data_IF_008451771017
#
_entry.id   IF_008451771017
#
_cell.length_a   1.000
_cell.length_b   1.000
_cell.length_c   1.000
_cell.angle_alpha   90.00
_cell.angle_beta   90.00
_cell.angle_gamma   90.00
#
_symmetry.space_group_name_H-M   'P 1'
#
loop_
_entity.id
_entity.type
_entity.pdbx_description
1 polymer ?
#
# COMPACT_ATOMS: atom_id res chain seq x y z
N UNK A 1 -29.34 -27.35 -40.90
CA UNK A 1 -30.49 -25.77 -41.53
C UNK A 1 -31.44 -25.64 -40.15
N UNK A 2 -30.51 -24.33 -39.43
CA UNK A 2 -29.62 -23.44 -39.85
C UNK A 2 -29.95 -22.47 -38.53
N UNK A 3 -28.56 -22.65 -37.29
CA UNK A 3 -28.67 -21.65 -36.72
C UNK A 3 -28.80 -19.82 -37.18
N UNK A 4 -29.11 -19.08 -36.12
CA UNK A 4 -29.19 -17.56 -36.64
C UNK A 4 -28.46 -16.93 -35.02
N UNK A 5 -27.32 -16.66 -35.41
CA UNK A 5 -26.15 -16.52 -34.01
C UNK A 5 -26.87 -15.23 -33.82
N UNK A 6 -27.22 -14.04 -33.34
CA UNK A 6 -27.29 -12.75 -33.18
C UNK A 6 -25.72 -12.57 -31.80
N UNK A 7 -24.91 -11.91 -32.93
CA UNK A 7 -23.69 -11.00 -32.25
C UNK A 7 -23.68 -9.72 -31.88
N UNK A 8 -24.08 -9.63 -30.66
CA UNK A 8 -24.60 -8.12 -30.53
C UNK A 8 -22.75 -7.46 -30.09
N UNK A 9 -22.54 -6.71 -31.60
CA UNK A 9 -21.34 -5.87 -31.27
C UNK A 9 -21.20 -4.30 -30.52
N UNK A 10 -20.75 -4.52 -29.09
CA UNK A 10 -20.09 -3.49 -28.44
C UNK A 10 -19.31 -2.55 -29.18
N UNK A 11 -19.99 -1.07 -29.57
CA UNK A 11 -19.61 -0.28 -30.30
C UNK A 11 -18.48 0.73 -28.91
N UNK A 12 -17.36 1.05 -29.42
CA UNK A 12 -16.41 1.99 -28.21
C UNK A 12 -16.89 3.31 -28.54
N UNK A 13 -17.02 3.73 -27.86
CA UNK A 13 -17.36 5.31 -27.61
C UNK A 13 -16.39 6.01 -27.40
N UNK A 14 -15.84 6.69 -28.64
CA UNK A 14 -14.89 7.62 -28.39
C UNK A 14 -14.85 8.78 -27.69
N UNK A 15 -13.50 9.27 -27.31
CA UNK A 15 -13.53 10.53 -26.12
C UNK A 15 -13.86 11.80 -26.97
N UNK A 16 -14.47 12.64 -26.44
CA UNK A 16 -14.83 13.93 -27.06
C UNK A 16 -14.97 15.34 -26.28
N UNK A 17 -13.58 15.59 -26.22
CA UNK A 17 -13.43 16.96 -25.74
C UNK A 17 -14.55 17.90 -25.39
N UNK A 18 -14.57 18.45 -24.69
CA UNK A 18 -15.52 20.16 -24.18
C UNK A 18 -14.57 20.52 -23.29
N UNK A 19 -13.87 21.71 -24.00
CA UNK A 19 -13.80 23.19 -23.64
C UNK A 19 -14.32 23.95 -23.16
N UNK A 20 -14.63 24.80 -22.17
CA UNK A 20 -14.72 26.44 -22.06
C UNK A 20 -16.60 26.47 -21.37
N UNK A 21 -16.64 26.91 -20.12
CA UNK A 21 -17.72 28.05 -19.91
C UNK A 21 -16.93 28.99 -18.77
N UNK A 22 -17.24 30.14 -19.00
CA UNK A 22 -16.16 31.27 -18.84
C UNK A 22 -17.45 31.90 -17.73
N UNK A 23 -16.80 32.19 -16.27
CA UNK A 23 -17.50 33.33 -15.38
C UNK A 23 -18.79 33.87 -15.71
N UNK A 24 -19.16 34.14 -14.37
CA UNK A 24 -19.84 35.56 -14.20
C UNK A 24 -20.13 35.53 -12.26
N UNK A 25 -19.90 36.38 -11.90
CA UNK A 25 -20.55 36.91 -10.32
C UNK A 25 -20.97 36.24 -8.80
N UNK A 26 -19.82 36.63 -7.87
CA UNK A 26 -20.81 37.57 -6.95
C UNK A 26 -19.73 37.95 -6.09
N UNK A 27 -19.42 39.37 -6.14
CA UNK A 27 -19.53 40.54 -4.87
C UNK A 27 -18.78 39.81 -3.32
N UNK A 28 -17.53 41.16 -3.26
CA UNK A 28 -17.09 41.44 -2.31
C UNK A 28 -17.89 41.38 -0.56
N UNK A 29 -16.98 41.39 0.13
CA UNK A 29 -16.50 41.67 1.12
C UNK A 29 -15.45 41.80 1.93
N UNK A 30 -14.69 42.55 2.74
CA UNK A 30 -13.45 43.16 3.11
C UNK A 30 -13.02 41.91 4.40
N UNK A 31 -11.76 41.68 4.29
CA UNK A 31 -11.20 42.68 5.72
C UNK A 31 -9.77 42.60 5.59
N UNK A 32 -9.63 44.13 5.98
CA UNK A 32 -7.97 44.50 6.48
C UNK A 32 -7.27 43.98 7.05
N UNK A 33 -5.64 43.91 6.62
CA UNK A 33 -5.03 44.31 7.66
C UNK A 33 -3.63 44.29 7.39
N UNK A 34 -2.56 44.57 7.65
CA UNK A 34 -0.93 44.34 7.68
C UNK A 34 -0.05 45.17 6.54
N UNK A 35 0.21 46.21 6.22
CA UNK A 35 1.10 46.65 6.02
C UNK A 35 2.97 46.02 5.95
N UNK A 36 3.23 45.94 4.97
CA UNK A 36 4.69 46.08 5.08
C UNK A 36 5.19 46.60 3.37
N UNK A 37 5.41 47.83 3.02
CA UNK A 37 6.32 48.28 2.26
C UNK A 37 7.34 48.66 2.35
N UNK A 38 8.46 47.68 2.15
CA UNK A 38 9.78 48.39 1.72
C UNK A 38 10.07 48.14 0.28
N UNK A 39 10.00 48.55 -0.93
CA UNK A 39 10.89 49.08 -1.85
C UNK A 39 11.66 49.63 -1.69
N UNK A 40 13.46 49.42 -2.08
CA UNK A 40 14.16 49.48 -3.08
C UNK A 40 15.78 48.81 -3.03
N UNK A 41 15.76 47.84 -4.00
CA UNK A 41 17.15 48.35 -4.81
C UNK A 41 17.44 47.55 -5.91
N UNK A 42 17.61 48.06 -6.94
CA UNK A 42 17.93 47.02 -8.21
C UNK A 42 19.51 47.26 -7.92
N UNK A 43 20.05 46.37 -7.85
CA UNK A 43 21.59 45.39 -7.98
C UNK A 43 21.71 44.28 -8.63
N UNK A 44 22.25 44.27 -9.67
CA UNK A 44 22.32 43.08 -10.89
C UNK A 44 23.69 41.72 -9.74
N UNK A 45 22.82 41.29 -9.50
CA UNK A 45 23.79 39.68 -9.33
C UNK A 45 22.95 38.82 -9.16
N UNK A 46 23.21 37.58 -9.80
CA UNK A 46 22.59 36.06 -10.09
C UNK A 46 22.40 35.81 -8.90
N UNK A 47 20.93 35.81 -8.35
CA UNK A 47 20.60 36.50 -6.80
C UNK A 47 19.71 34.67 -7.51
N UNK A 48 19.98 33.17 -6.75
CA UNK A 48 19.10 32.02 -6.49
C UNK A 48 17.94 32.32 -5.63
N UNK A 49 16.90 32.17 -6.83
CA UNK A 49 15.59 32.57 -5.79
C UNK A 49 15.43 31.65 -4.48
N UNK A 50 14.86 32.27 -3.29
CA UNK A 50 14.67 31.53 -2.14
C UNK A 50 13.57 30.24 -2.91
N UNK A 51 14.16 29.03 -2.26
CA UNK A 51 13.18 28.17 -2.79
C UNK A 51 12.16 28.11 -1.78
N UNK A 52 10.75 27.95 -2.50
CA UNK A 52 9.51 28.06 -1.99
C UNK A 52 9.11 26.30 -1.40
N UNK A 53 8.62 26.23 0.04
CA UNK A 53 7.82 25.12 -0.26
C UNK A 53 6.81 25.17 -0.63
N UNK A 54 6.66 23.44 -1.77
CA UNK A 54 5.31 23.22 -2.53
C UNK A 54 4.02 22.83 -1.62
N UNK A 55 3.29 23.61 -1.51
CA UNK A 55 1.79 23.08 -0.65
C UNK A 55 0.90 22.73 -1.55
N UNK A 56 0.45 21.56 -1.30
CA UNK A 56 -0.95 20.93 -2.53
C UNK A 56 -1.42 21.31 -2.47
N UNK A 57 -1.92 21.46 -3.96
CA UNK A 57 -3.23 21.97 -4.64
C UNK A 57 -2.67 23.55 -5.30
N UNK A 58 -1.44 24.11 -4.92
CA UNK A 58 -0.66 24.58 -5.29
C UNK A 58 -0.11 25.02 -6.78
N UNK A 59 -0.90 25.98 -8.16
CA UNK A 59 -0.51 25.85 -9.49
C UNK A 59 0.95 26.11 -9.60
N UNK A 60 1.99 24.85 -10.14
CA UNK A 60 3.42 25.34 -10.63
C UNK A 60 3.15 26.41 -12.12
N UNK A 61 3.93 27.29 -11.91
CA UNK A 61 4.04 28.32 -13.01
C UNK A 61 4.76 27.30 -14.04
N UNK A 62 5.10 27.47 -15.38
CA UNK A 62 5.70 26.52 -16.81
C UNK A 62 7.22 26.33 -16.52
N UNK A 63 7.70 27.44 -16.10
CA UNK A 63 8.94 27.31 -15.76
C UNK A 63 9.51 26.31 -14.24
N UNK A 64 8.33 26.20 -12.91
CA UNK A 64 8.69 25.59 -11.87
C UNK A 64 8.60 24.22 -12.27
N UNK A 65 9.65 23.58 -11.30
CA UNK A 65 9.83 22.27 -11.26
C UNK A 65 9.70 21.86 -9.80
N UNK A 66 8.98 20.86 -9.01
CA UNK A 66 9.63 20.68 -7.89
C UNK A 66 10.54 19.76 -7.73
N UNK A 67 11.38 19.72 -6.73
CA UNK A 67 12.54 19.11 -6.16
C UNK A 67 12.62 18.87 -4.85
N UNK A 68 13.11 17.58 -4.43
CA UNK A 68 12.57 16.83 -3.32
C UNK A 68 13.69 17.90 -2.39
N UNK A 69 12.71 18.37 -1.37
CA UNK A 69 13.33 18.95 -0.35
C UNK A 69 14.15 18.02 0.65
N UNK A 70 15.30 17.12 0.48
CA UNK A 70 16.33 16.32 1.35
C UNK A 70 16.40 16.33 2.73
N UNK A 71 15.70 17.97 3.04
CA UNK A 71 16.27 18.23 4.56
C UNK A 71 14.82 17.64 5.32
N UNK A 72 13.89 17.33 4.81
CA UNK A 72 12.25 17.24 4.99
C UNK A 72 13.08 15.44 5.82
N UNK A 73 14.04 14.78 5.07
CA UNK A 73 14.30 13.47 5.34
C UNK A 73 15.48 13.13 6.29
N UNK A 74 15.31 12.12 7.42
CA UNK A 74 16.10 11.59 8.01
C UNK A 74 17.57 10.60 7.15
N UNK A 75 16.02 10.04 6.40
CA UNK A 75 16.89 8.72 5.09
C UNK A 75 15.91 8.72 3.96
N UNK A 76 16.29 8.83 3.39
CA UNK A 76 15.47 8.88 1.44
C UNK A 76 16.13 8.00 0.41
N UNK A 77 15.70 7.07 0.09
CA UNK A 77 16.50 6.03 -1.01
C UNK A 77 14.97 5.51 -2.04
N UNK A 78 15.65 5.40 -3.18
CA UNK A 78 15.19 5.40 -3.93
C UNK A 78 15.02 3.93 -4.79
N UNK A 79 14.00 3.38 -4.64
CA UNK A 79 14.33 1.66 -5.29
C UNK A 79 13.51 1.42 -6.60
N UNK A 80 13.94 0.72 -7.45
CA UNK A 80 13.11 0.60 -8.70
C UNK A 80 13.21 -0.94 -8.99
N UNK A 81 11.80 -1.30 -8.94
CA UNK A 81 11.55 -3.39 -9.35
C UNK A 81 11.37 -3.79 -10.53
N UNK A 82 11.42 -2.57 -11.29
CA UNK A 82 11.17 -2.82 -12.82
C UNK A 82 9.35 -2.38 -13.12
N UNK A 83 8.70 -3.52 -13.47
CA UNK A 83 7.31 -3.64 -12.99
C UNK A 83 6.83 -2.73 -11.97
N UNK A 84 5.22 -1.79 -12.41
CA UNK A 84 5.02 -0.64 -10.46
C UNK A 84 4.23 -2.25 -10.05
N UNK A 85 4.23 -2.04 -9.04
CA UNK A 85 3.59 -3.06 -7.52
C UNK A 85 2.43 -2.31 -7.12
N UNK A 86 1.10 -3.07 -7.29
CA UNK A 86 -0.08 -2.41 -6.69
C UNK A 86 0.05 -2.73 -5.68
N UNK A 87 0.95 -3.18 -4.70
CA UNK A 87 1.19 -4.08 -3.06
C UNK A 87 2.26 -4.14 -3.03
N UNK A 88 3.00 -3.51 -1.52
CA UNK A 88 3.84 -4.55 -0.91
C UNK A 88 3.54 -4.40 0.60
N UNK A 89 4.34 -5.58 1.45
CA UNK A 89 4.17 -5.75 2.63
C UNK A 89 5.65 -6.20 3.18
N UNK A 90 5.77 -5.98 4.51
CA UNK A 90 7.36 -5.73 5.15
C UNK A 90 7.35 -6.99 5.95
N UNK A 91 8.05 -7.77 5.39
CA UNK A 91 8.56 -8.96 5.94
C UNK A 91 9.37 -8.60 7.46
N UNK A 92 8.81 -9.30 8.40
CA UNK A 92 9.55 -9.30 9.83
C UNK A 92 11.14 -10.13 9.67
N UNK A 93 12.23 -8.97 10.09
CA UNK A 93 13.03 -9.75 10.10
C UNK A 93 13.43 -9.65 11.61
N UNK A 94 14.13 -10.86 11.88
CA UNK A 94 14.97 -10.83 12.95
C UNK A 94 16.25 -9.70 13.90
N UNK A 95 15.95 -8.84 12.91
CA UNK A 95 17.03 -7.52 13.92
C UNK A 95 16.47 -6.76 14.64
N UNK A 96 14.97 -6.66 14.75
CA UNK A 96 14.09 -6.10 15.65
C UNK A 96 13.76 -4.84 15.11
N UNK A 97 12.55 -4.37 16.26
CA UNK A 97 11.75 -3.09 16.11
C UNK A 97 12.83 -2.19 16.27
N UNK A 98 11.84 -0.81 15.67
CA UNK A 98 12.67 0.62 16.65
C UNK A 98 13.84 0.63 16.17
N UNK A 99 14.79 0.02 15.04
CA UNK A 99 15.61 0.89 14.62
C UNK A 99 16.41 1.84 14.26
N UNK A 100 17.23 2.45 14.89
CA UNK A 100 17.34 4.34 14.84
C UNK A 100 18.95 4.14 14.42
N UNK A 101 19.45 3.16 14.84
CA UNK A 101 21.23 2.72 13.62
C UNK A 101 21.15 2.26 12.38
N UNK A 102 22.17 3.41 11.97
CA UNK A 102 22.30 3.27 10.70
C UNK A 102 23.56 2.47 10.21
N UNK A 103 23.79 1.65 8.98
CA UNK A 103 22.90 1.97 8.05
C UNK A 103 21.66 0.31 8.35
N UNK A 104 20.72 0.76 7.88
CA UNK A 104 19.28 0.40 8.38
C UNK A 104 19.32 -1.10 6.94
N UNK A 105 18.09 -2.23 6.95
CA UNK A 105 18.19 -3.38 6.53
C UNK A 105 16.66 -3.61 6.48
N UNK A 106 15.90 -3.64 5.54
CA UNK A 106 14.52 -3.80 5.35
C UNK A 106 14.23 -5.07 4.68
N UNK A 107 13.65 -5.94 4.82
CA UNK A 107 13.34 -6.85 3.99
C UNK A 107 11.36 -6.94 3.53
N UNK A 108 10.90 -7.24 1.63
CA UNK A 108 9.88 -6.56 1.71
C UNK A 108 9.48 -7.93 1.27
N UNK A 109 8.17 -7.94 0.58
CA UNK A 109 7.54 -8.52 -0.50
C UNK A 109 6.77 -7.63 -1.68
N UNK A 110 6.85 -7.30 -2.81
CA UNK A 110 5.64 -6.80 -3.28
C UNK A 110 4.97 -7.60 -4.87
N UNK A 111 4.21 -7.19 -5.24
CA UNK A 111 3.04 -7.82 -5.84
C UNK A 111 2.98 -6.93 -7.35
N UNK A 112 3.50 -7.74 -8.52
CA UNK A 112 3.60 -6.61 -9.88
C UNK A 112 2.62 -6.54 -10.65
N UNK A 113 1.90 -5.54 -11.15
CA UNK A 113 1.11 -5.12 -12.01
C UNK A 113 2.20 -4.84 -13.51
N UNK A 114 2.30 -6.05 -14.71
CA UNK A 114 3.17 -5.44 -15.57
C UNK A 114 2.17 -5.39 -16.51
N UNK A 115 2.28 -4.81 -17.74
CA UNK A 115 1.20 -4.52 -19.24
C UNK A 115 1.43 -6.12 -19.61
N UNK A 116 1.68 -7.30 -19.87
CA UNK A 116 1.86 -8.60 -20.29
C UNK A 116 1.26 -9.15 -19.05
N UNK A 117 0.01 -10.13 -18.71
CA UNK A 117 0.31 -11.17 -17.59
C UNK A 117 0.89 -12.09 -17.06
N UNK A 118 1.80 -12.63 -18.38
CA UNK A 118 2.86 -13.59 -17.66
C UNK A 118 4.18 -13.05 -17.34
N UNK A 119 4.30 -11.83 -16.81
CA UNK A 119 5.42 -11.17 -16.86
C UNK A 119 5.07 -10.78 -14.96
N UNK A 120 4.35 -11.43 -14.80
CA UNK A 120 3.60 -10.76 -13.56
C UNK A 120 4.40 -11.56 -12.31
N UNK A 121 5.00 -11.11 -10.96
CA UNK A 121 5.63 -12.05 -9.86
C UNK A 121 5.03 -11.34 -8.65
N UNK A 122 5.73 -12.59 -7.74
CA UNK A 122 6.06 -11.40 -5.95
C UNK A 122 7.22 -11.50 -5.97
N UNK A 123 7.64 -10.09 -5.88
CA UNK A 123 9.24 -10.06 -5.88
C UNK A 123 9.38 -10.10 -3.73
N UNK A 124 10.53 -10.98 -3.57
CA UNK A 124 11.14 -11.20 -2.25
C UNK A 124 12.35 -10.19 -2.32
N UNK A 125 12.44 -8.91 -1.48
CA UNK A 125 13.22 -8.07 -1.63
C UNK A 125 14.05 -8.17 -0.36
N UNK A 126 15.28 -7.65 -0.18
CA UNK A 126 16.43 -6.62 1.27
C UNK A 126 16.82 -5.49 0.44
N UNK A 127 16.52 -4.86 1.35
CA UNK A 127 17.51 -3.46 1.02
C UNK A 127 18.37 -3.63 2.25
N UNK A 128 19.36 -3.11 1.93
CA UNK A 128 20.16 -3.14 2.71
C UNK A 128 21.24 -2.06 2.94
N UNK A 129 22.21 -1.66 3.54
CA UNK A 129 23.33 -0.43 3.78
C UNK A 129 22.90 0.90 3.55
N UNK A 130 21.57 0.98 4.19
CA UNK A 130 20.41 2.50 3.48
C UNK A 130 20.98 3.49 5.02
N UNK A 131 21.98 4.14 4.72
CA UNK A 131 22.25 5.46 5.45
C UNK A 131 21.32 6.68 5.16
N UNK A 132 21.88 7.45 6.54
CA UNK A 132 21.09 9.02 6.16
C UNK A 132 21.42 9.88 4.83
N UNK A 133 20.39 10.57 4.59
CA UNK A 133 20.19 11.49 3.64
C UNK A 133 21.52 12.58 3.68
N UNK A 134 21.34 13.05 5.20
CA UNK A 134 22.19 14.25 5.67
C UNK A 134 23.66 14.06 5.30
N UNK A 135 24.52 13.88 4.90
CA UNK A 135 25.76 13.97 5.26
C UNK A 135 26.24 15.09 6.82
N UNK A 136 26.27 14.47 7.81
CA UNK A 136 27.00 15.23 9.09
C UNK A 136 28.38 15.77 7.91
N UNK A 137 28.51 17.44 8.34
CA UNK A 137 29.40 17.99 8.08
C UNK A 137 31.14 17.58 8.79
N UNK A 138 30.97 16.87 9.61
CA UNK A 138 32.05 16.91 10.71
C UNK A 138 33.01 15.25 9.97
N UNK A 139 33.09 14.79 8.79
CA UNK A 139 33.97 13.79 8.14
C UNK A 139 35.18 14.73 6.95
N UNK A 140 35.12 15.68 7.32
CA UNK A 140 36.50 16.27 6.91
C UNK A 140 37.39 15.89 8.09
N UNK A 141 37.68 14.78 8.02
CA UNK A 141 38.85 14.35 8.90
C UNK A 141 40.01 14.31 7.27
N UNK A 142 41.28 15.10 6.85
CA UNK A 142 42.09 14.69 6.44
C UNK A 142 42.76 13.42 5.83
N UNK A 143 42.15 13.23 4.60
CA UNK A 143 42.79 12.00 3.79
C UNK A 143 43.32 12.61 2.36
N UNK A 144 44.51 13.70 3.37
CA UNK A 144 45.66 13.46 1.91
C UNK A 144 46.21 12.21 1.77
N UNK A 145 45.71 11.68 0.28
CA UNK A 145 45.68 10.40 -0.18
C UNK A 145 45.94 10.65 -1.77
N UNK A 146 47.13 10.19 -2.15
CA UNK A 146 47.50 10.77 -3.51
C UNK A 146 46.51 10.38 -4.31
N UNK A 147 46.16 11.55 -5.61
CA UNK A 147 45.94 10.78 -6.92
C UNK A 147 46.64 9.56 -7.42
N UNK A 148 46.04 8.26 -7.66
CA UNK A 148 46.41 6.81 -8.58
C UNK A 148 45.18 6.97 -9.66
N UNK A 149 45.39 6.86 -10.82
CA UNK A 149 44.73 6.49 -11.40
C UNK A 149 44.90 4.71 -11.44
N UNK A 150 43.60 4.14 -11.13
CA UNK A 150 43.89 2.51 -11.39
C UNK A 150 42.10 2.51 -11.59
N UNK A 151 41.72 1.79 -12.57
CA UNK A 151 40.79 1.13 -13.06
C UNK A 151 40.07 0.25 -12.10
N UNK A 152 38.87 0.41 -11.59
CA UNK A 152 37.73 -0.77 -11.32
C UNK A 152 37.95 -1.02 -9.60
N UNK A 153 37.10 -0.95 -8.92
CA UNK A 153 37.17 -1.78 -7.66
C UNK A 153 37.43 -0.62 -6.02
N UNK A 154 36.24 -0.15 -6.03
CA UNK A 154 36.59 1.16 -4.45
C UNK A 154 35.08 1.64 -4.15
N UNK A 155 34.12 1.78 -4.82
CA UNK A 155 32.82 2.73 -4.94
C UNK A 155 32.44 2.67 -3.19
N UNK A 156 32.85 4.16 -2.22
CA UNK A 156 32.10 4.06 -1.23
C UNK A 156 31.41 3.29 -0.13
N UNK A 157 31.69 2.74 0.40
CA UNK A 157 31.00 1.52 1.25
C UNK A 157 29.63 2.12 2.01
N UNK A 158 29.34 3.38 1.39
CA UNK A 158 28.14 4.02 2.25
C UNK A 158 26.33 3.32 1.09
N UNK A 159 27.14 2.86 -0.40
CA UNK A 159 26.19 3.03 -1.35
C UNK A 159 24.84 2.10 -1.07
N UNK A 160 23.61 1.92 -1.28
CA UNK A 160 22.68 1.59 -0.63
C UNK A 160 22.56 0.22 -2.00
N UNK A 161 22.29 -1.02 -1.14
CA UNK A 161 21.91 -2.54 -2.25
C UNK A 161 20.38 -3.03 -2.26
N UNK A 162 19.72 -3.58 -2.91
CA UNK A 162 18.47 -3.77 -3.52
C UNK A 162 18.90 -5.52 -3.62
N UNK A 163 18.78 -6.13 -2.96
CA UNK A 163 18.67 -7.89 -3.68
C UNK A 163 17.12 -7.87 -4.08
N UNK A 164 16.86 -8.59 -5.36
CA UNK A 164 15.70 -9.43 -5.65
C UNK A 164 15.53 -10.38 -5.70
N UNK A 165 14.76 -11.72 -5.10
CA UNK A 165 14.04 -13.07 -6.08
C UNK A 165 12.74 -12.81 -6.09
N UNK A 166 12.39 -13.32 -7.55
CA UNK A 166 11.16 -13.33 -7.92
C UNK A 166 10.81 -14.76 -8.19
N UNK A 167 8.92 -14.66 -8.05
CA UNK A 167 8.34 -15.56 -7.53
C UNK A 167 7.29 -15.64 -9.42
N UNK A 168 7.49 -16.55 -9.95
CA UNK A 168 6.26 -16.05 -10.81
C UNK A 168 4.88 -16.35 -10.69
N UNK A 169 3.88 -15.80 -10.90
CA UNK A 169 2.57 -15.02 -10.66
C UNK A 169 1.94 -15.27 -11.58
N UNK A 170 0.47 -16.42 -11.61
CA UNK A 170 -0.23 -15.75 -12.92
C UNK A 170 -1.41 -14.98 -12.56
N UNK A 171 -0.78 -14.08 -13.91
CA UNK A 171 -1.73 -12.83 -13.62
C UNK A 171 -1.13 -11.71 -12.49
N UNK A 172 -1.90 -10.31 -12.53
CA UNK A 172 -1.61 -9.42 -11.55
C UNK A 172 -1.74 -9.90 -10.48
N UNK A 173 -0.85 -9.20 -9.42
CA UNK A 173 -0.97 -9.12 -7.91
C UNK A 173 -1.55 -8.19 -7.56
N UNK A 174 -2.99 -7.96 -6.86
CA UNK A 174 -3.69 -6.88 -6.42
C UNK A 174 -3.56 -6.46 -4.84
N UNK A 175 -3.11 -7.86 -4.25
CA UNK A 175 -2.88 -7.09 -3.27
C UNK A 175 -2.24 -8.64 -2.55
N UNK A 176 -0.85 -8.28 -1.68
CA UNK A 176 -0.59 -9.01 -0.71
C UNK A 176 -0.09 -8.90 0.37
N UNK A 177 -0.04 -9.94 1.45
CA UNK A 177 0.38 -9.93 2.79
C UNK A 177 0.94 -10.81 3.14
N UNK A 178 1.83 -10.78 3.88
CA UNK A 178 2.86 -11.44 4.75
C UNK A 178 2.78 -11.89 6.30
N UNK A 179 2.80 -13.61 6.37
CA UNK A 179 2.72 -13.88 7.92
C UNK A 179 3.97 -14.73 7.96
N UNK A 180 4.21 -14.65 9.36
CA UNK A 180 5.14 -15.53 9.97
C UNK A 180 4.12 -17.22 10.83
N UNK A 181 4.26 -17.89 10.28
CA UNK A 181 3.43 -19.45 10.73
C UNK A 181 4.43 -20.15 10.93
N UNK A 182 5.10 -21.39 12.29
CA UNK A 182 5.39 -22.30 12.09
C UNK A 182 6.71 -22.38 11.74
N UNK A 183 7.39 -21.30 11.67
CA UNK A 183 8.85 -21.02 11.49
C UNK A 183 8.87 -20.79 9.94
N UNK A 184 7.59 -20.68 9.15
CA UNK A 184 7.87 -20.34 8.13
C UNK A 184 7.80 -19.25 7.11
N UNK A 185 7.67 -18.22 6.34
CA UNK A 185 7.60 -16.96 6.21
C UNK A 185 6.50 -17.31 4.78
N UNK A 186 5.09 -17.01 5.15
CA UNK A 186 4.33 -17.13 3.99
C UNK A 186 3.91 -15.69 3.02
N UNK A 187 3.52 -15.58 2.04
CA UNK A 187 2.91 -14.68 1.74
C UNK A 187 1.81 -15.05 0.50
N UNK A 188 0.55 -14.63 1.00
CA UNK A 188 -0.44 -14.69 0.33
C UNK A 188 -0.87 -13.78 -0.73
N UNK A 189 -1.28 -13.96 -1.67
CA UNK A 189 -1.28 -13.01 -2.83
C UNK A 189 -2.99 -13.37 -3.85
N UNK A 190 -3.42 -11.99 -3.79
CA UNK A 190 -4.83 -12.01 -4.87
C UNK A 190 -4.55 -11.54 -6.21
N UNK A 191 -4.62 -12.82 -6.91
CA UNK A 191 -4.83 -13.03 -8.30
C UNK A 191 -5.98 -12.43 -8.97
N UNK A 192 -5.59 -11.23 -10.03
CA UNK A 192 -6.90 -10.96 -10.95
C UNK A 192 -7.34 -12.23 -11.46
N UNK A 193 -6.76 -13.38 -11.69
CA UNK A 193 -7.53 -14.51 -12.57
C UNK A 193 -8.70 -15.25 -11.54
N UNK A 194 -9.22 -14.25 -10.36
CA UNK A 194 -9.46 -14.89 -9.33
C UNK A 194 -9.72 -15.89 -8.31
N UNK A 195 -8.11 -16.02 -8.24
CA UNK A 195 -7.42 -16.91 -7.14
C UNK A 195 -6.04 -16.45 -5.81
N UNK A 196 -6.38 -16.96 -5.12
CA UNK A 196 -5.54 -16.82 -3.98
C UNK A 196 -4.94 -17.64 -3.62
N UNK A 197 -3.45 -17.40 -3.81
CA UNK A 197 -2.10 -18.11 -3.53
C UNK A 197 -1.45 -18.16 -2.34
N UNK A 198 -0.86 -19.07 -1.63
CA UNK A 198 0.06 -19.06 -0.14
C UNK A 198 1.33 -19.66 -0.96
N UNK A 199 2.55 -18.55 -1.01
CA UNK A 199 3.52 -19.23 -1.02
C UNK A 199 4.40 -19.12 -0.02
N UNK A 200 5.86 -20.26 -0.03
CA UNK A 200 6.25 -20.18 1.38
C UNK A 200 7.76 -19.61 0.17
N UNK A 201 8.26 -18.89 1.11
CA UNK A 201 9.09 -17.70 0.99
C UNK A 201 10.43 -18.25 1.65
N UNK A 202 11.06 -18.57 1.86
CA UNK A 202 11.90 -19.17 3.25
C UNK A 202 13.30 -19.24 2.15
N UNK A 203 13.25 -19.97 1.01
CA UNK A 203 14.36 -19.93 0.20
C UNK A 203 14.62 -18.51 -0.21
N UNK A 204 13.82 -17.78 -0.66
CA UNK A 204 13.68 -16.48 -1.59
C UNK A 204 14.25 -15.49 -0.62
N UNK A 205 14.09 -15.83 0.78
CA UNK A 205 14.46 -14.97 1.85
C UNK A 205 15.86 -15.22 2.07
N UNK A 206 16.11 -16.61 2.07
CA UNK A 206 17.56 -16.72 1.91
C UNK A 206 18.48 -16.52 0.72
N UNK A 207 17.97 -16.42 -0.33
CA UNK A 207 18.92 -16.13 -1.34
C UNK A 207 18.66 -14.46 -1.64
N UNK A 208 17.73 -13.34 -0.78
CA UNK A 208 18.56 -12.43 -1.25
C UNK A 208 19.00 -11.55 -0.29
N UNK A 209 19.18 -12.49 1.03
CA UNK A 209 20.39 -12.46 2.37
C UNK A 209 21.85 -12.20 1.89
N UNK A 210 22.14 -13.35 0.99
CA UNK A 210 23.66 -13.27 0.13
C UNK A 210 23.80 -12.81 -1.21
N UNK A 211 24.53 -12.06 -1.48
CA UNK A 211 24.48 -11.95 -2.71
C UNK A 211 24.98 -12.66 -3.72
N UNK A 212 26.02 -14.22 -3.80
CA UNK A 212 26.01 -14.73 -4.16
C UNK A 212 24.79 -16.11 -4.72
N UNK A 213 24.05 -16.32 -3.48
CA UNK A 213 22.85 -16.84 -3.35
C UNK A 213 21.77 -16.08 -4.25
N UNK A 214 21.57 -15.24 -4.19
CA UNK A 214 21.24 -13.87 -4.94
C UNK A 214 20.89 -14.17 -6.56
N UNK A 215 22.73 -14.38 -7.05
CA UNK A 215 22.69 -14.08 -8.10
C UNK A 215 22.50 -15.88 -8.68
N UNK A 216 22.47 -16.48 -7.87
CA UNK A 216 22.42 -18.13 -8.38
C UNK A 216 20.74 -18.75 -8.39
N UNK A 217 20.00 -18.06 -7.54
CA UNK A 217 19.00 -17.83 -7.72
C UNK A 217 18.05 -17.18 -9.18
N UNK A 218 18.94 -16.41 -9.34
CA UNK A 218 18.15 -15.57 -10.64
C UNK A 218 18.45 -16.49 -12.18
N UNK A 219 19.68 -16.85 -11.86
CA UNK A 219 20.29 -17.68 -13.09
C UNK A 219 19.25 -19.02 -13.18
N UNK A 220 18.68 -19.55 -12.20
CA UNK A 220 18.44 -21.12 -12.35
C UNK A 220 17.22 -21.08 -11.71
N UNK A 221 16.41 -20.01 -11.17
CA UNK A 221 15.37 -20.10 -10.79
C UNK A 221 14.32 -19.23 -11.51
N UNK A 222 15.24 -17.89 -12.17
CA UNK A 222 13.72 -17.08 -12.61
C UNK A 222 12.86 -17.74 -14.08
N UNK A 223 12.02 -18.14 -13.11
CA UNK A 223 10.95 -19.28 -13.81
C UNK A 223 9.75 -19.82 -13.42
N UNK A 224 9.09 -21.25 -13.76
CA UNK A 224 8.28 -22.02 -13.10
C UNK A 224 8.55 -22.76 -12.50
N UNK A 225 9.45 -22.09 -11.38
CA UNK A 225 10.11 -23.41 -10.46
C UNK A 225 9.63 -23.45 -9.16
N UNK A 226 8.73 -22.25 -9.00
CA UNK A 226 8.13 -21.97 -7.09
C UNK A 226 6.69 -22.47 -7.39
N UNK A 227 6.01 -23.16 -7.06
CA UNK A 227 4.65 -23.53 -6.53
C UNK A 227 4.05 -23.01 -5.33
N UNK A 228 3.15 -22.65 -5.19
CA UNK A 228 2.64 -21.89 -4.64
C UNK A 228 2.15 -23.37 -3.04
N UNK A 229 2.37 -23.49 -1.91
CA UNK A 229 1.63 -24.24 -1.30
C UNK A 229 0.30 -24.57 -0.98
N UNK A 230 -0.54 -23.47 -1.45
CA UNK A 230 -1.84 -23.58 -1.31
C UNK A 230 -2.25 -22.85 -2.39
N UNK A 231 -3.58 -23.04 -3.13
CA UNK A 231 -4.37 -22.52 -4.37
C UNK A 231 -5.54 -22.42 -4.03
N UNK A 232 -6.67 -21.13 -3.90
CA UNK A 232 -7.88 -21.30 -3.25
C UNK A 232 -8.78 -20.51 -4.69
N UNK A 233 -10.21 -20.94 -5.60
CA UNK A 233 -10.30 -20.71 -6.59
C UNK A 233 -11.93 -20.40 -6.21
N UNK A 234 -12.04 -20.42 -5.31
CA UNK A 234 -13.86 -20.61 -5.03
C UNK A 234 -14.51 -19.05 -5.07
N UNK A 235 -13.02 -18.16 -5.10
CA UNK A 235 -14.29 -16.78 -5.03
C UNK A 235 -14.91 -16.80 -6.76
N UNK A 236 -15.91 -15.91 -7.03
CA UNK A 236 -16.43 -15.81 -7.92
C UNK A 236 -16.23 -14.71 -9.06
N UNK A 237 -15.05 -13.34 -8.59
CA UNK A 237 -14.46 -12.33 -9.49
C UNK A 237 -13.06 -12.42 -8.26
N UNK A 238 -12.36 -11.86 -9.14
CA UNK A 238 -11.36 -11.21 -8.35
C UNK A 238 -11.57 -10.57 -7.66
N UNK A 239 -10.87 -10.21 -6.76
CA UNK A 239 -10.93 -9.37 -5.16
C UNK A 239 -9.14 -8.20 -4.63
N UNK A 240 -9.56 -7.96 -3.88
CA UNK A 240 -8.47 -6.95 -2.93
C UNK A 240 -7.91 -6.79 -1.67
N UNK A 241 -8.98 -7.25 -1.19
CA UNK A 241 -9.38 -7.43 0.32
C UNK A 241 -9.03 -8.92 0.48
N UNK A 242 -7.84 -8.48 1.25
CA UNK A 242 -6.76 -10.16 2.05
C UNK A 242 -6.22 -9.50 3.55
N UNK A 243 -6.54 -10.09 4.46
CA UNK A 243 -5.70 -10.12 5.79
C UNK A 243 -5.25 -11.10 6.27
N UNK A 244 -3.89 -11.14 7.45
CA UNK A 244 -3.62 -12.15 8.47
C UNK A 244 -4.34 -12.25 9.16
N UNK A 245 -5.04 -12.98 10.28
CA UNK A 245 -5.19 -12.76 11.87
C UNK A 245 -3.64 -12.90 12.27
N UNK A 246 -4.00 -11.07 13.33
CA UNK A 246 -2.46 -10.78 14.36
C UNK A 246 -2.46 -12.15 15.59
N UNK A 247 -3.74 -12.07 15.99
CA UNK A 247 -4.29 -13.11 16.92
C UNK A 247 -3.87 -14.47 16.84
N UNK A 248 -4.16 -14.87 15.30
CA UNK A 248 -4.38 -16.52 15.46
C UNK A 248 -4.01 -16.75 14.15
N UNK A 249 -2.23 -16.79 14.28
CA UNK A 249 -1.44 -17.07 13.12
C UNK A 249 -1.84 -18.18 12.34
N UNK A 250 -1.62 -18.07 10.94
CA UNK A 250 -1.72 -19.11 9.95
C UNK A 250 -3.69 -18.36 9.76
N UNK A 251 -4.19 -17.91 10.33
CA UNK A 251 -5.67 -17.66 9.81
C UNK A 251 -5.56 -16.75 8.71
N UNK A 252 -6.67 -16.62 7.63
CA UNK A 252 -6.75 -15.69 6.62
C UNK A 252 -8.17 -15.36 6.36
N UNK A 253 -8.29 -13.61 5.97
CA UNK A 253 -9.52 -13.87 5.40
C UNK A 253 -9.00 -13.23 4.08
N UNK A 254 -9.96 -13.55 3.00
CA UNK A 254 -10.19 -12.26 1.71
C UNK A 254 -11.29 -12.43 1.47
N UNK A 255 -11.41 -11.28 0.61
CA UNK A 255 -12.70 -10.50 -0.16
C UNK A 255 -13.10 -10.61 -1.78
N UNK A 256 -13.87 -10.73 -2.37
CA UNK A 256 -13.89 -10.28 -3.66
C UNK A 256 -14.45 -9.46 -4.25
N UNK A 257 -14.76 -8.69 -5.57
CA UNK A 257 -15.38 -7.47 -6.04
C UNK A 257 -16.46 -8.33 -6.47
N UNK A 258 -17.29 -9.17 -5.71
CA UNK A 258 -18.69 -9.73 -5.90
C UNK A 258 -19.34 -9.19 -4.65
N UNK A 259 -18.89 -9.65 -3.25
CA UNK A 259 -18.95 -9.46 -1.85
C UNK A 259 -18.91 -10.39 -0.95
N UNK A 260 -17.98 -11.36 -1.70
CA UNK A 260 -17.99 -12.88 -0.75
C UNK A 260 -16.64 -12.90 0.35
N UNK A 261 -16.62 -13.11 1.48
CA UNK A 261 -15.83 -12.96 2.28
C UNK A 261 -15.62 -14.29 2.47
N UNK A 262 -14.20 -14.82 2.38
CA UNK A 262 -13.88 -16.58 3.03
C UNK A 262 -12.81 -16.34 3.88
N UNK A 263 -13.51 -17.48 4.81
CA UNK A 263 -12.57 -17.13 5.86
C UNK A 263 -11.55 -18.81 5.86
N UNK A 264 -10.31 -18.61 6.14
CA UNK A 264 -9.05 -19.72 5.83
C UNK A 264 -8.81 -20.11 7.67
N UNK A 265 -8.26 -21.24 7.64
CA UNK A 265 -7.62 -21.30 8.92
C UNK A 265 -6.87 -22.84 8.65
N UNK A 266 -5.74 -22.40 9.29
CA UNK A 266 -4.67 -23.62 9.28
C UNK A 266 -5.07 -25.25 9.57
N UNK A 267 -4.43 -26.20 8.85
CA UNK A 267 -5.17 -27.46 9.27
C UNK A 267 -3.63 -28.30 9.61
N UNK A 268 -3.76 -29.44 10.59
CA UNK A 268 -2.69 -30.40 11.15
C UNK A 268 -1.69 -30.36 9.78
N UNK A 269 -2.71 -30.51 8.78
CA UNK A 269 -1.43 -31.11 7.43
C UNK A 269 -0.21 -30.06 6.76
N UNK A 270 -0.29 -29.05 7.62
CA UNK A 270 0.24 -28.23 6.85
C UNK A 270 0.03 -27.02 5.78
N UNK A 271 -1.59 -26.78 5.65
CA UNK A 271 -2.41 -26.12 4.65
C UNK A 271 -3.32 -25.60 5.32
N UNK A 272 -4.75 -25.32 4.67
CA UNK A 272 -5.52 -24.26 4.55
C UNK A 272 -6.91 -25.30 4.19
N UNK A 273 -7.83 -24.71 5.43
CA UNK A 273 -9.20 -25.37 5.37
C UNK A 273 -9.93 -24.01 4.54
N UNK A 274 -10.72 -23.65 3.53
CA UNK A 274 -11.07 -22.82 2.83
C UNK A 274 -12.98 -22.92 3.42
N UNK A 275 -13.43 -22.25 4.38
CA UNK A 275 -14.90 -22.09 4.44
C UNK A 275 -15.73 -22.01 3.42
N UNK A 276 -16.59 -23.29 2.92
CA UNK A 276 -17.32 -22.84 1.50
C UNK A 276 -18.45 -22.27 1.56
N UNK A 277 -18.79 -21.78 2.42
CA UNK A 277 -20.03 -20.61 2.45
C UNK A 277 -19.25 -19.48 2.73
N UNK A 278 -19.04 -18.14 2.11
CA UNK A 278 -18.49 -17.10 2.82
C UNK A 278 -19.95 -16.67 3.42
N UNK A 279 -18.83 -15.09 4.07
CA UNK A 279 -20.04 -14.36 5.01
C UNK A 279 -20.39 -13.36 3.45
N UNK A 280 -21.83 -13.05 3.91
CA UNK A 280 -22.09 -12.27 3.00
C UNK A 280 -23.44 -11.21 3.40
N UNK A 281 -22.70 -9.96 3.45
CA UNK A 281 -23.60 -9.02 4.21
C UNK A 281 -23.55 -7.80 3.22
N UNK A 282 -22.10 -7.46 2.52
CA UNK A 282 -22.12 -6.25 1.51
C UNK A 282 -22.90 -6.83 0.33
N UNK A 283 -23.46 -5.84 -0.27
CA UNK A 283 -23.68 -5.62 -1.47
C UNK A 283 -23.37 -5.74 -2.64
N UNK A 284 -21.97 -5.23 -2.91
CA UNK A 284 -20.86 -4.89 -3.61
C UNK A 284 -19.42 -5.49 -3.56
N UNK A 285 -18.61 -5.13 -3.93
CA UNK A 285 -17.03 -5.35 -3.63
C UNK A 285 -16.54 -5.08 -2.41
N UNK A 286 -15.68 -5.85 -2.37
CA UNK A 286 -15.30 -6.09 -0.52
C UNK A 286 -13.81 -5.40 -1.25
N UNK A 287 -13.59 -4.17 -0.85
CA UNK A 287 -12.51 -3.51 -1.24
C UNK A 287 -10.95 -3.87 -0.01
N UNK A 288 -11.07 -3.96 1.00
CA UNK A 288 -10.37 -3.98 2.55
C UNK A 288 -10.74 -4.88 3.62
N UNK A 289 -10.32 -5.64 3.86
CA UNK A 289 -10.56 -6.19 5.37
C UNK A 289 -9.55 -6.67 6.14
N UNK A 290 -10.06 -6.02 7.82
CA UNK A 290 -8.78 -6.24 8.63
C UNK A 290 -9.25 -7.08 9.74
N UNK A 291 -8.92 -7.78 10.13
CA UNK A 291 -9.03 -8.62 11.56
C UNK A 291 -8.66 -7.81 13.16
N UNK A 292 -9.18 -8.22 13.64
CA UNK A 292 -9.42 -7.30 15.00
C UNK A 292 -7.47 -8.00 15.34
N UNK A 293 -7.42 -6.49 15.83
CA UNK A 293 -5.64 -6.40 16.90
C UNK A 293 -5.82 -7.56 18.06
N UNK A 294 -7.01 -7.75 18.48
CA UNK A 294 -7.27 -8.28 19.79
C UNK A 294 -8.20 -9.34 20.24
N UNK A 295 -9.16 -9.81 19.10
CA UNK A 295 -10.35 -11.14 18.96
C UNK A 295 -9.91 -11.31 17.83
N UNK A 296 -9.76 -13.26 18.22
CA UNK A 296 -9.71 -14.27 17.13
C UNK A 296 -10.35 -14.13 15.93
N UNK A 297 -12.10 -13.83 16.05
CA UNK A 297 -12.93 -14.55 15.45
C UNK A 297 -13.59 -13.40 14.65
N UNK A 298 -12.95 -11.26 14.88
CA UNK A 298 -13.41 -10.33 14.87
C UNK A 298 -13.02 -10.03 13.52
N UNK A 299 -13.04 -9.50 12.98
CA UNK A 299 -12.92 -8.82 11.12
C UNK A 299 -13.60 -7.49 11.03
N UNK A 300 -13.37 -6.49 10.39
CA UNK A 300 -13.66 -5.74 9.68
C UNK A 300 -13.54 -5.47 8.12
N UNK A 301 -14.74 -4.90 8.13
CA UNK A 301 -14.32 -4.83 6.41
C UNK A 301 -14.93 -3.36 5.60
N UNK A 302 -14.44 -3.09 4.89
CA UNK A 302 -15.23 -1.90 3.71
C UNK A 302 -15.54 -2.34 1.90
N UNK A 303 -16.32 -1.71 1.40
CA UNK A 303 -17.17 -1.89 0.36
C UNK A 303 -17.25 -0.66 -0.59
N UNK A 304 -17.35 -0.76 -1.88
CA UNK A 304 -18.36 -0.21 -2.98
C UNK A 304 -19.68 0.41 -2.87
N UNK A 305 -20.37 -0.55 -1.75
CA UNK A 305 -21.33 0.09 -0.70
C UNK A 305 -21.78 1.19 -0.20
N UNK A 306 -20.50 1.62 0.11
CA UNK A 306 -20.72 2.84 1.20
C UNK A 306 -20.73 2.41 2.47
N UNK A 307 -19.97 1.31 3.04
CA UNK A 307 -20.83 0.46 4.34
C UNK A 307 -19.24 -0.09 5.16
N UNK A 308 -19.00 -0.05 6.21
CA UNK A 308 -18.38 -0.57 6.90
C UNK A 308 -18.83 -1.36 7.53
N UNK A 309 -18.62 -2.81 7.68
CA UNK A 309 -19.18 -4.21 8.58
C UNK A 309 -17.72 -4.74 9.80
N UNK A 310 -18.67 -4.84 10.57
CA UNK A 310 -17.88 -5.59 11.23
C UNK A 310 -18.52 -7.18 11.98
N UNK A 311 -18.14 -8.55 11.76
CA UNK A 311 -17.90 -9.54 11.59
C UNK A 311 -17.71 -10.10 12.91
N UNK A 312 -18.66 -11.19 13.20
CA UNK A 312 -18.24 -12.57 14.16
C UNK A 312 -18.41 -13.75 13.49
N UNK A 313 -17.38 -14.35 13.27
CA UNK A 313 -16.86 -15.65 12.51
C UNK A 313 -17.50 -16.86 13.67
N UNK A 314 -17.62 -16.78 14.34
CA UNK A 314 -18.64 -17.71 15.51
C UNK A 314 -19.72 -18.18 15.11
N UNK A 315 -20.41 -16.71 14.85
CA UNK A 315 -21.40 -17.17 14.18
C UNK A 315 -21.90 -17.59 12.84
N UNK A 316 -22.75 -18.42 12.36
CA UNK A 316 -23.09 -18.78 10.86
C UNK A 316 -22.88 -17.98 9.60
N UNK A 317 -22.30 -17.90 8.78
CA UNK A 317 -22.08 -17.23 7.63
C UNK A 317 -23.00 -16.04 7.69
N UNK A 318 -24.28 -16.27 7.22
CA UNK A 318 -25.77 -15.53 7.24
C UNK A 318 -25.79 -14.54 7.84
N UNK A 319 -25.49 -14.43 9.26
CA UNK A 319 -25.64 -13.53 10.66
C UNK A 319 -24.29 -13.40 11.08
N UNK A 320 -22.86 -13.31 10.74
CA UNK A 320 -21.93 -12.92 11.05
C UNK A 320 -21.88 -12.01 11.26
N UNK A 321 -22.61 -11.13 10.45
CA UNK A 321 -22.43 -9.23 10.48
C UNK A 321 -23.29 -8.78 11.81
N UNK A 322 -22.37 -8.03 12.44
CA UNK A 322 -22.49 -8.14 13.99
C UNK A 322 -23.33 -6.28 13.68
N UNK A 323 -22.44 -5.53 13.33
CA UNK A 323 -22.23 -4.10 13.11
C UNK A 323 -22.42 -3.35 11.76
N UNK A 324 -22.72 -2.43 11.24
CA UNK A 324 -22.93 -1.87 9.99
C UNK A 324 -23.02 -0.39 10.41
N UNK A 325 -21.87 0.16 10.19
CA UNK A 325 -22.34 1.75 9.57
C UNK A 325 -22.45 1.82 7.61
N UNK A 326 -23.44 1.80 7.47
CA UNK A 326 -23.97 2.38 6.50
C UNK A 326 -24.09 3.45 5.88
N UNK A 327 -23.63 4.02 4.59
CA UNK A 327 -23.02 5.23 3.92
C UNK A 327 -21.96 5.83 5.25
N UNK A 328 -21.13 4.92 4.86
CA UNK A 328 -20.03 5.77 6.09
C UNK A 328 -18.96 6.72 5.34
N UNK A 329 -19.47 6.42 3.65
CA UNK A 329 -18.61 7.57 2.78
C UNK A 329 -19.67 8.08 2.15
N UNK A 330 -19.33 9.26 1.26
CA UNK A 330 -20.10 9.63 -0.09
C UNK A 330 -20.07 8.85 -0.85
N UNK A 331 -18.78 8.25 -1.00
CA UNK A 331 -18.46 7.47 -1.87
C UNK A 331 -18.29 5.93 -1.61
N UNK A 332 -17.28 5.19 -2.70
CA UNK A 332 -17.09 3.82 -2.39
C UNK A 332 -16.27 3.66 -1.24
N UNK A 333 -16.17 2.90 -0.17
CA UNK A 333 -15.13 2.78 0.63
C UNK A 333 -13.87 1.89 0.51
N UNK A 334 -12.57 2.15 0.08
CA UNK A 334 -11.41 1.76 -0.69
C UNK A 334 -10.53 0.80 0.64
N UNK A 335 -10.59 1.40 1.84
CA UNK A 335 -9.25 0.88 2.47
C UNK A 335 -9.78 1.39 4.27
N UNK A 336 -9.58 0.24 5.21
CA UNK A 336 -9.91 0.45 6.66
C UNK A 336 -8.01 0.51 7.22
N UNK A 337 -7.91 0.66 8.37
CA UNK A 337 -7.03 0.27 9.29
C UNK A 337 -7.59 0.36 10.54
N UNK A 338 -6.92 -1.09 11.53
CA UNK A 338 -7.48 -1.22 12.56
C UNK A 338 -6.39 -0.54 13.71
N UNK A 339 -6.81 0.76 14.45
CA UNK A 339 -6.11 0.54 15.33
C UNK A 339 -5.92 -0.39 16.16
N UNK A 340 -4.66 -0.53 16.87
CA UNK A 340 -3.90 -1.77 17.66
C UNK A 340 -3.91 -1.62 18.99
N UNK A 341 -4.47 -0.84 19.35
CA UNK A 341 -4.26 -0.25 21.26
C UNK A 341 -5.84 -0.04 21.33
N UNK A 342 -6.44 0.81 20.85
CA UNK A 342 -7.48 1.68 20.58
C UNK A 342 -8.96 1.17 20.03
N UNK A 343 -9.99 0.94 20.26
CA UNK A 343 -11.31 0.95 19.63
C UNK A 343 -11.80 1.39 18.50
N UNK A 344 -10.37 1.98 17.43
CA UNK A 344 -10.58 2.50 16.52
C UNK A 344 -10.44 2.02 15.64
N UNK A 345 -10.65 2.69 14.36
CA UNK A 345 -10.53 2.46 13.09
C UNK A 345 -10.93 3.50 12.06
N UNK A 346 -9.73 3.60 11.30
CA UNK A 346 -9.63 4.65 10.13
C UNK A 346 -10.15 3.95 8.95
N UNK A 347 -11.24 4.82 8.26
CA UNK A 347 -11.71 4.42 6.93
C UNK A 347 -11.02 5.97 5.72
N UNK A 348 -10.66 5.05 4.66
CA UNK A 348 -10.64 6.58 3.44
C UNK A 348 -11.54 5.68 2.03
N UNK A 349 -12.06 6.68 1.38
CA UNK A 349 -13.06 6.64 0.52
C UNK A 349 -12.41 7.50 -0.88
N UNK A 350 -13.52 7.25 -2.06
CA UNK A 350 -13.45 7.94 -2.96
C UNK A 350 -14.03 9.10 -3.13
N UNK A 351 -14.39 9.70 -1.89
CA UNK A 351 -14.76 10.93 -1.74
C UNK A 351 -13.71 11.74 -1.15
N UNK A 352 -12.50 11.39 -0.83
CA UNK A 352 -11.33 11.82 -0.56
C UNK A 352 -10.99 12.00 0.89
N UNK A 353 -12.11 11.48 1.82
CA UNK A 353 -12.49 11.74 2.94
C UNK A 353 -11.54 10.63 3.86
N UNK A 354 -11.17 10.92 4.96
CA UNK A 354 -10.86 10.29 5.62
C UNK A 354 -11.81 10.23 7.67
N UNK A 355 -11.98 9.13 7.81
CA UNK A 355 -12.98 9.25 8.93
C UNK A 355 -12.58 8.01 9.83
N UNK A 356 -12.08 8.99 10.89
CA UNK A 356 -12.22 7.88 12.32
C UNK A 356 -13.71 7.09 13.07
N UNK A 357 -13.46 5.78 13.41
CA UNK A 357 -15.05 4.98 13.80
C UNK A 357 -14.19 4.75 15.27
N UNK A 358 -15.60 4.93 16.53
CA UNK A 358 -15.23 4.08 17.72
C UNK A 358 -16.03 2.95 17.86
N UNK A 359 -15.67 1.70 18.02
CA UNK A 359 -16.03 0.90 17.80
C UNK A 359 -17.31 0.81 19.24
N UNK A 360 -17.16 1.52 20.42
CA UNK A 360 -17.96 1.26 21.15
C UNK A 360 -19.09 2.35 20.84
N UNK A 361 -19.30 3.54 19.94
CA UNK A 361 -20.24 3.97 19.44
C UNK A 361 -20.90 3.77 18.19
N UNK A 362 -20.16 2.83 17.19
CA UNK A 362 -20.51 2.29 16.16
C UNK A 362 -21.82 2.44 15.20
N UNK A 363 -22.68 1.85 16.49
CA UNK A 363 -24.50 1.83 15.78
C UNK A 363 -24.68 3.18 15.75
N UNK A 364 -24.10 4.17 16.24
CA UNK A 364 -24.80 6.11 15.96
C UNK A 364 -24.34 6.44 14.67
N UNK A 365 -23.40 5.39 13.96
CA UNK A 365 -22.75 5.22 12.23
C UNK A 365 -22.74 6.84 11.96
N UNK A 366 -21.99 7.13 12.89
CA UNK A 366 -21.35 8.65 12.42
C UNK A 366 -19.52 8.29 13.02
N UNK A 367 -18.87 8.73 12.75
CA UNK A 367 -17.54 9.06 12.87
C UNK A 367 -17.44 9.83 14.15
N UNK A 368 -16.18 10.03 14.65
CA UNK A 368 -15.98 10.36 15.55
C UNK A 368 -14.81 11.64 15.31
N UNK A 369 -14.46 11.38 14.31
CA UNK A 369 -13.30 12.70 13.50
C UNK A 369 -13.70 12.33 11.57
N UNK A 370 -13.47 13.70 11.23
CA UNK A 370 -13.73 13.66 9.68
C UNK A 370 -12.01 14.33 9.45
N UNK A 371 -11.60 14.52 8.79
CA UNK A 371 -10.44 14.86 8.10
C UNK A 371 -10.63 15.06 6.21
N UNK A 372 -10.50 16.12 5.97
CA UNK A 372 -10.83 16.80 4.45
C UNK A 372 -9.22 16.96 4.23
N UNK A 373 -8.63 15.91 3.68
CA UNK A 373 -7.27 17.05 3.29
C UNK A 373 -6.97 16.25 1.69
N UNK A 374 -7.18 15.41 1.42
CA UNK A 374 -7.15 14.58 -0.29
C UNK A 374 -8.00 15.02 -1.19
N UNK A 375 -7.46 15.52 -2.34
CA UNK A 375 -8.51 15.81 -2.97
C UNK A 375 -8.60 14.94 -4.35
N UNK A 376 -8.28 13.92 -3.97
CA UNK A 376 -9.13 12.81 -5.27
C UNK A 376 -8.99 11.14 -4.09
N UNK A 377 -9.31 10.02 -4.78
CA UNK A 377 -9.54 8.91 -3.58
C UNK A 377 -8.41 8.45 -3.07
N UNK A 378 -8.65 8.26 -1.32
CA UNK A 378 -7.77 7.27 -0.41
C UNK A 378 -7.77 6.24 -1.37
N UNK A 379 -6.25 5.84 -1.22
CA UNK A 379 -6.25 4.36 -2.27
C UNK A 379 -5.40 3.82 -0.90
N UNK A 380 -4.54 4.21 0.49
CA UNK A 380 -4.10 3.88 1.14
C UNK A 380 -4.60 4.39 2.62
N UNK A 381 -4.48 3.56 4.00
CA UNK A 381 -4.29 4.37 5.43
C UNK A 381 -4.23 3.18 5.89
N UNK A 382 -2.90 3.53 7.04
CA UNK A 382 -2.34 2.37 7.61
C UNK A 382 -2.41 3.43 9.72
N UNK A 383 -2.65 2.58 10.50
CA UNK A 383 -2.16 3.03 11.90
C UNK A 383 -0.54 2.61 12.27
N UNK A 384 -0.06 3.70 13.14
CA UNK A 384 1.46 3.27 13.25
C UNK A 384 1.06 2.06 14.20
N UNK A 385 2.24 1.15 14.03
CA UNK A 385 2.08 -0.06 14.69
C UNK A 385 1.62 -0.68 16.51
N UNK A 386 2.52 1.08 16.88
CA UNK A 386 2.76 1.38 18.36
C UNK A 386 1.74 2.50 19.41
N UNK A 387 2.14 3.48 18.36
CA UNK A 387 1.34 4.60 18.84
C UNK A 387 0.18 4.49 18.06
N UNK A 388 -1.15 4.79 19.11
CA UNK A 388 -2.38 4.69 18.93
C UNK A 388 -2.78 6.52 18.14
N UNK A 389 -2.30 6.88 18.22
CA UNK A 389 -2.59 8.39 17.32
C UNK A 389 -1.60 9.07 16.37
N UNK A 390 -1.11 8.35 16.13
CA UNK A 390 -0.87 8.40 14.64
C UNK A 390 -0.72 7.29 13.26
N UNK A 391 -0.72 8.13 12.32
CA UNK A 391 -1.69 7.48 10.77
C UNK A 391 -1.25 7.92 9.93
N UNK A 392 -0.71 7.08 8.83
CA UNK A 392 -0.57 7.83 7.34
C UNK A 392 -1.65 7.28 6.53
N UNK A 393 -2.02 8.25 5.91
CA UNK A 393 -2.75 7.74 4.55
C UNK A 393 -2.18 8.50 3.09
N UNK A 394 -2.47 7.99 2.03
CA UNK A 394 -2.35 8.08 0.78
C UNK A 394 -3.33 8.06 -0.05
N UNK A 395 -2.87 8.97 -1.15
CA UNK A 395 -4.21 8.85 -2.32
C UNK A 395 -3.56 8.95 -3.55
N UNK A 396 -5.01 9.25 -4.38
CA UNK A 396 -4.48 9.48 -6.19
C UNK A 396 -4.21 10.84 -6.70
N UNK A 397 -3.82 11.53 -5.64
CA UNK A 397 -3.80 13.56 -5.37
C UNK A 397 -2.10 13.07 -5.08
N UNK A 398 -1.68 12.09 -5.55
CA UNK A 398 -0.13 11.95 -5.51
C UNK A 398 0.55 12.26 -3.94
N UNK A 399 -0.06 12.24 -3.18
CA UNK A 399 0.43 12.70 -1.77
C UNK A 399 0.41 11.53 -0.76
N UNK A 400 1.04 10.98 -0.01
CA UNK A 400 1.45 10.72 1.72
C UNK A 400 0.76 12.00 2.50
N UNK A 401 0.34 11.81 3.52
CA UNK A 401 -0.10 12.26 4.73
C UNK A 401 0.48 11.69 5.84
N UNK A 402 0.90 12.21 6.99
CA UNK A 402 0.82 12.24 8.45
C UNK A 402 -0.05 12.64 9.12
N UNK A 403 -0.92 12.01 10.47
CA UNK A 403 -1.49 12.71 11.12
C UNK A 403 -1.36 12.41 12.41
#
# INVERSE_FOLDING_TARGET
MSAQEDEERMEVAEDQNIEDAILEDASDEEDKDGEDNQTTSNGGGGGRSKAKVYLPGQALDNDEELVCDESAYIMLHQAHTGAPCLSFDVVQDPLGDDREEFPLTAFLVAGTQAARTHVNGVIVMKMSNMNRTQREKDDESDDSGEESDDEDVGGDGKTPHLNCALIKHAGCVNRLRVTTFNGTQYVASWSEMGRVHIYNINEQLAAVDDNHACRTYQQNKVGDGVKPDFTFSGHQKEGFAIDWCPTTRGMLATGDCRRDIHIWRPNDKGSWNVDQRPLVGHTDSVEDIQWSPNEANVLASCSVDKSIRIWDCRAAPSKACMLTADNAHESDVNVISWNRNEPLIASGGDDGVLHIWDLRQFQTKTPVATFKHHTDHITTVEWHPKESTILASGGDDDQIALW
#
